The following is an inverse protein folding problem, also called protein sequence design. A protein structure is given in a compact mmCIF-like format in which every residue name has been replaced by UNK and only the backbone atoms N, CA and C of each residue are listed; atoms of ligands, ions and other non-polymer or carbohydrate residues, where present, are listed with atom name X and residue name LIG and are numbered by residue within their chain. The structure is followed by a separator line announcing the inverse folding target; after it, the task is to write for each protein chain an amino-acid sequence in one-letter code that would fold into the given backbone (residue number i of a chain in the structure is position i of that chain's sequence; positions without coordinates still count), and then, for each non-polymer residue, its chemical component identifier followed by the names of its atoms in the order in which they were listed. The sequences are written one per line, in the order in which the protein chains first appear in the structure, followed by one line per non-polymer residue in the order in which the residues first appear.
data_IF_533847222657
#
_entry.id   IF_533847222657
#
_cell.length_a   1.000
_cell.length_b   1.000
_cell.length_c   1.000
_cell.angle_alpha   90.00
_cell.angle_beta   90.00
_cell.angle_gamma   90.00
#
_symmetry.space_group_name_H-M   'P 1'
#
loop_
_entity.id
_entity.type
_entity.pdbx_description
1 polymer ?
#
# COMPACT_ATOMS: atom_id res chain seq x y z
N UNK A 1 9.64 36.39 -2.16
CA UNK A 1 9.95 35.02 -1.31
C UNK A 1 11.19 35.53 -1.02
N UNK A 2 11.71 35.48 0.29
CA UNK A 2 13.12 35.63 1.03
C UNK A 2 13.25 34.42 1.45
N UNK A 3 12.74 33.61 2.15
CA UNK A 3 13.24 32.33 2.67
C UNK A 3 11.74 31.23 2.82
N UNK A 4 12.17 29.89 2.47
CA UNK A 4 11.28 28.81 3.41
C UNK A 4 12.25 27.79 3.80
N UNK A 5 11.28 27.22 5.02
CA UNK A 5 12.03 26.35 5.87
C UNK A 5 10.86 25.22 6.04
N UNK A 6 10.77 23.96 5.50
CA UNK A 6 10.04 22.57 6.13
C UNK A 6 10.80 21.71 6.36
N UNK A 7 9.79 20.38 6.74
CA UNK A 7 10.74 19.11 7.56
C UNK A 7 10.85 18.31 6.01
N UNK A 8 10.59 18.60 5.05
CA UNK A 8 10.61 17.59 3.72
C UNK A 8 9.21 16.77 3.66
N UNK A 9 9.21 15.88 3.51
CA UNK A 9 7.68 15.11 3.55
C UNK A 9 7.85 14.25 4.21
N UNK A 10 6.62 13.14 5.07
CA UNK A 10 6.85 12.26 5.89
C UNK A 10 6.73 11.19 4.44
N UNK A 11 7.30 10.00 4.15
CA UNK A 11 7.23 8.58 3.99
C UNK A 11 6.44 8.16 4.23
N UNK A 12 5.38 7.19 4.09
CA UNK A 12 5.13 5.60 4.84
C UNK A 12 6.17 5.00 4.95
N UNK A 13 6.21 4.11 6.08
CA UNK A 13 6.95 3.05 6.10
C UNK A 13 6.57 1.73 5.33
N UNK A 14 7.67 1.08 4.98
CA UNK A 14 8.43 -0.03 3.13
C UNK A 14 6.96 -1.01 4.12
N UNK A 15 6.48 -1.78 3.17
CA UNK A 15 5.79 -2.60 3.25
C UNK A 15 6.40 -3.96 3.79
N UNK A 16 6.05 -4.66 5.03
CA UNK A 16 6.58 -5.73 5.68
C UNK A 16 6.17 -7.11 5.03
N UNK A 17 6.89 -7.69 4.67
CA UNK A 17 6.88 -8.73 4.11
C UNK A 17 6.54 -10.10 4.39
N UNK A 18 5.40 -10.49 4.51
CA UNK A 18 5.11 -12.06 5.73
C UNK A 18 5.48 -13.21 4.79
N UNK A 19 5.88 -13.27 4.02
CA UNK A 19 6.57 -14.28 2.97
C UNK A 19 5.38 -15.51 2.16
N UNK A 20 4.24 -14.75 1.90
CA UNK A 20 3.69 -15.11 1.03
C UNK A 20 4.17 -15.88 -0.34
N UNK A 21 3.58 -16.55 -0.76
CA UNK A 21 3.77 -17.69 -1.93
C UNK A 21 3.17 -17.30 -2.94
N UNK A 22 2.97 -17.18 -4.51
CA UNK A 22 1.77 -17.32 -5.44
C UNK A 22 2.45 -18.45 -6.66
N UNK A 23 1.83 -19.18 -7.07
CA UNK A 23 1.60 -20.42 -8.41
C UNK A 23 2.14 -19.70 -9.80
N UNK A 24 3.14 -20.12 -10.05
CA UNK A 24 3.20 -19.15 -11.63
C UNK A 24 3.52 -20.96 -12.75
N UNK A 25 2.65 -20.68 -13.58
CA UNK A 25 3.23 -21.84 -14.54
C UNK A 25 3.08 -23.40 -13.57
N UNK A 26 2.59 -23.52 -12.61
CA UNK A 26 2.76 -24.90 -12.22
C UNK A 26 3.96 -24.93 -11.19
N UNK A 27 4.49 -23.69 -10.73
CA UNK A 27 5.86 -23.97 -10.08
C UNK A 27 5.51 -22.35 -8.96
N UNK A 28 5.83 -22.96 -7.50
CA UNK A 28 5.18 -21.99 -6.60
C UNK A 28 6.88 -21.34 -6.15
N UNK A 29 6.09 -19.90 -6.34
CA UNK A 29 7.63 -18.53 -6.16
C UNK A 29 6.82 -17.67 -4.76
N UNK A 30 7.87 -17.81 -3.65
CA UNK A 30 7.98 -17.26 -2.64
C UNK A 30 8.23 -15.77 -2.79
N UNK A 31 7.47 -14.60 -2.27
CA UNK A 31 7.21 -13.80 -2.95
C UNK A 31 8.56 -12.55 -1.89
N UNK A 32 9.23 -11.56 -2.53
CA UNK A 32 9.90 -10.84 -1.85
C UNK A 32 9.32 -9.52 -1.57
N UNK A 33 9.47 -8.70 -0.09
CA UNK A 33 8.47 -7.75 0.53
C UNK A 33 7.69 -6.87 -0.69
N UNK A 34 8.66 -6.56 -1.99
CA UNK A 34 8.29 -5.36 -2.88
C UNK A 34 7.14 -6.15 -3.63
N UNK A 35 7.40 -7.55 -4.09
CA UNK A 35 6.22 -8.86 -5.23
C UNK A 35 5.78 -8.92 -4.11
N UNK A 36 5.14 -8.94 -3.25
CA UNK A 36 4.36 -9.15 -1.85
C UNK A 36 3.18 -8.05 -2.12
N UNK A 37 3.69 -6.42 -2.10
CA UNK A 37 3.15 -5.61 -1.88
C UNK A 37 2.69 -5.38 -3.03
N UNK A 38 2.84 -5.84 -4.30
CA UNK A 38 2.23 -5.31 -5.86
C UNK A 38 1.24 -6.98 -5.77
N UNK A 39 1.64 -8.51 -5.14
CA UNK A 39 0.33 -9.06 -5.52
C UNK A 39 -0.64 -9.17 -4.26
N UNK A 40 -0.69 -7.89 -2.99
CA UNK A 40 -1.53 -7.55 -2.27
C UNK A 40 -2.33 -7.41 -2.47
N UNK A 41 -1.58 -5.39 -3.77
CA UNK A 41 -2.54 -4.59 -4.25
C UNK A 41 -3.31 -5.36 -5.08
N UNK A 42 -2.86 -6.38 -6.17
CA UNK A 42 -3.46 -6.77 -6.97
C UNK A 42 -4.92 -7.38 -6.39
N UNK A 43 -4.71 -8.85 -5.71
CA UNK A 43 -5.84 -9.33 -4.49
C UNK A 43 -6.74 -8.30 -3.50
N UNK A 44 -6.07 -6.95 -3.62
CA UNK A 44 -7.28 -5.95 -2.97
C UNK A 44 -8.38 -5.34 -4.17
N UNK A 45 -8.14 -5.97 -5.55
CA UNK A 45 -8.98 -5.04 -6.85
C UNK A 45 -9.50 -5.97 -7.14
N UNK A 46 -9.33 -7.74 -6.81
CA UNK A 46 -9.90 -8.73 -7.08
C UNK A 46 -11.52 -8.58 -7.03
N UNK A 47 -12.74 -8.74 -7.81
CA UNK A 47 -14.14 -8.42 -7.41
C UNK A 47 -14.57 -7.19 -7.38
N UNK A 48 -13.72 -6.29 -8.15
CA UNK A 48 -14.08 -4.86 -8.68
C UNK A 48 -14.10 -4.82 -10.21
N UNK A 49 -15.03 -4.14 -10.84
CA UNK A 49 -14.54 -4.18 -12.33
C UNK A 49 -13.35 -3.97 -13.20
N UNK A 50 -12.42 -3.29 -12.41
CA UNK A 50 -10.98 -2.73 -12.90
C UNK A 50 -10.22 -4.38 -13.45
N UNK A 51 -10.58 -4.94 -12.45
CA UNK A 51 -9.75 -6.37 -12.58
C UNK A 51 -9.91 -7.07 -14.05
N UNK A 52 -11.56 -7.10 -14.38
CA UNK A 52 -12.39 -7.24 -15.34
C UNK A 52 -11.87 -6.65 -16.86
N UNK A 53 -11.04 -5.88 -16.55
CA UNK A 53 -10.65 -4.29 -17.40
C UNK A 53 -9.36 -4.98 -18.31
N UNK A 54 -9.28 -6.26 -19.46
CA UNK A 54 -7.87 -6.81 -20.01
C UNK A 54 -7.00 -5.63 -20.11
N UNK A 55 -7.19 -4.16 -20.01
CA UNK A 55 -5.94 -3.47 -20.30
C UNK A 55 -5.47 -3.14 -19.19
N UNK A 56 -6.05 -2.94 -17.72
CA UNK A 56 -5.64 -3.05 -16.88
C UNK A 56 -4.86 -4.29 -15.99
N UNK A 57 -5.23 -5.32 -16.51
CA UNK A 57 -5.22 -6.45 -16.06
C UNK A 57 -3.81 -7.19 -16.88
N UNK A 58 -3.56 -6.33 -18.54
CA UNK A 58 -2.08 -6.86 -18.77
C UNK A 58 -1.18 -5.74 -18.54
N UNK A 59 -1.52 -3.96 -18.09
CA UNK A 59 -0.52 -3.24 -17.72
C UNK A 59 -0.04 -3.98 -16.09
N UNK A 60 -0.91 -4.52 -14.96
CA UNK A 60 0.12 -5.16 -13.63
C UNK A 60 0.73 -6.02 -14.45
N UNK A 61 -0.02 -7.16 -14.94
CA UNK A 61 1.30 -8.67 -15.32
C UNK A 61 2.25 -8.10 -15.95
N UNK A 62 2.36 -6.97 -17.02
CA UNK A 62 3.50 -6.47 -17.41
C UNK A 62 4.72 -5.84 -16.34
N UNK A 63 4.10 -5.32 -15.44
CA UNK A 63 4.77 -4.48 -14.28
C UNK A 63 5.57 -5.50 -13.33
N UNK A 64 4.57 -6.61 -12.99
CA UNK A 64 4.75 -7.60 -12.21
C UNK A 64 5.73 -8.60 -12.96
N UNK A 65 6.03 -8.80 -13.91
CA UNK A 65 6.59 -9.57 -14.81
C UNK A 65 7.86 -9.24 -14.69
N UNK A 66 8.20 -7.91 -14.65
CA UNK A 66 9.61 -7.03 -14.39
C UNK A 66 10.31 -7.06 -13.08
N UNK A 67 9.60 -7.15 -12.27
CA UNK A 67 9.11 -7.80 -10.54
C UNK A 67 9.68 -9.39 -10.34
N UNK A 68 9.12 -9.69 -10.86
CA UNK A 68 9.25 -11.04 -11.14
C UNK A 68 10.64 -11.45 -11.91
N UNK A 69 11.27 -10.80 -13.11
CA UNK A 69 11.92 -11.50 -13.79
C UNK A 69 11.84 -12.58 -14.29
N UNK A 70 10.77 -12.36 -14.93
CA UNK A 70 10.30 -13.73 -15.19
C UNK A 70 9.33 -13.03 -16.18
N UNK A 71 8.70 -13.58 -17.41
CA UNK A 71 6.99 -13.30 -18.35
C UNK A 71 6.23 -14.12 -17.54
N UNK A 72 4.86 -13.26 -16.81
CA UNK A 72 3.53 -13.45 -16.87
C UNK A 72 2.43 -12.72 -17.32
N UNK A 73 1.45 -13.74 -17.96
CA UNK A 73 0.18 -13.09 -18.28
C UNK A 73 -0.50 -13.16 -17.43
N UNK A 74 -2.24 -12.49 -17.86
CA UNK A 74 -3.37 -12.06 -16.97
C UNK A 74 -3.25 -14.10 -16.88
N UNK A 75 -3.59 -14.67 -16.07
CA UNK A 75 -4.31 -16.14 -15.53
C UNK A 75 -3.34 -17.09 -16.01
N UNK A 76 -1.94 -16.38 -15.78
CA UNK A 76 -0.62 -17.88 -15.68
C UNK A 76 -0.14 -17.82 -14.28
N UNK A 77 -1.07 -16.97 -13.16
CA UNK A 77 -0.57 -16.36 -11.65
C UNK A 77 -1.57 -16.80 -10.93
N UNK A 78 -1.31 -17.57 -10.01
CA UNK A 78 -2.25 -18.18 -9.09
C UNK A 78 -2.11 -17.24 -7.65
N UNK A 79 -2.87 -16.35 -7.40
CA UNK A 79 -2.82 -15.70 -6.44
C UNK A 79 -3.83 -15.68 -4.94
N UNK A 80 -3.75 -17.19 -4.78
CA UNK A 80 -5.25 -17.88 -4.11
C UNK A 80 -4.69 -17.50 -2.85
N UNK A 81 -3.21 -17.94 -2.22
CA UNK A 81 -2.42 -17.48 -1.01
C UNK A 81 -2.83 -16.05 -0.64
N UNK A 82 -2.11 -15.63 -1.67
CA UNK A 82 -2.35 -13.63 -1.24
C UNK A 82 -3.31 -13.54 -1.24
N UNK A 83 -4.89 -13.58 -1.67
CA UNK A 83 -6.19 -13.82 -1.79
C UNK A 83 -6.86 -14.26 -0.57
N UNK A 84 -6.34 -14.68 -0.27
CA UNK A 84 -6.66 -15.54 0.90
C UNK A 84 -6.53 -14.78 2.42
N UNK A 85 -4.84 -14.24 2.37
CA UNK A 85 -4.04 -13.26 3.56
C UNK A 85 -5.40 -11.73 3.35
N UNK A 86 -5.09 -11.30 2.26
CA UNK A 86 -6.52 -10.30 2.15
C UNK A 86 -8.00 -10.57 2.82
N UNK A 87 -8.30 -11.42 2.46
CA UNK A 87 -9.61 -11.97 3.18
C UNK A 87 -9.51 -11.98 4.85
N UNK A 88 -8.61 -12.76 5.00
CA UNK A 88 -8.30 -12.73 6.50
C UNK A 88 -8.36 -11.93 7.44
N UNK A 89 -7.05 -10.96 6.46
CA UNK A 89 -6.80 -9.31 7.60
C UNK A 89 -8.46 -8.62 7.05
N UNK A 90 -9.42 -8.58 5.83
CA UNK A 90 -10.69 -8.16 6.34
C UNK A 90 -11.38 -8.27 7.42
N UNK A 91 -11.39 -9.88 7.06
CA UNK A 91 -12.45 -10.68 8.19
C UNK A 91 -11.92 -10.28 9.78
N UNK A 92 -10.53 -10.27 9.93
CA UNK A 92 -10.04 -9.77 11.30
C UNK A 92 -10.32 -8.15 11.66
N UNK A 93 -9.87 -7.10 10.62
CA UNK A 93 -10.88 -5.67 10.81
C UNK A 93 -12.33 -5.79 11.17
N UNK A 94 -12.63 -6.99 9.82
CA UNK A 94 -14.42 -6.53 10.51
C UNK A 94 -14.66 -7.05 12.05
N UNK A 95 -13.89 -8.14 12.50
CA UNK A 95 -14.57 -9.08 13.85
C UNK A 95 -14.09 -7.80 15.14
N UNK A 96 -13.25 -6.84 14.96
CA UNK A 96 -12.74 -6.23 15.58
C UNK A 96 -13.48 -5.50 17.05
N UNK A 97 -13.35 -5.56 18.08
CA UNK A 97 -14.66 -5.35 19.00
C UNK A 97 -14.80 -3.38 18.94
N UNK A 98 -15.96 -3.04 19.65
CA UNK A 98 -15.61 -1.62 19.77
C UNK A 98 -14.77 -0.48 20.42
N UNK A 99 -14.50 -1.64 21.54
CA UNK A 99 -12.99 -1.10 21.98
C UNK A 99 -11.79 -1.10 21.65
N UNK A 100 -11.63 -2.42 20.86
CA UNK A 100 -10.51 -2.45 20.19
C UNK A 100 -10.36 -1.45 18.70
N UNK A 101 -11.46 -1.27 18.09
CA UNK A 101 -11.13 0.12 17.13
C UNK A 101 -11.14 1.08 17.70
N UNK A 102 -11.76 1.73 18.78
CA UNK A 102 -11.32 3.02 19.52
C UNK A 102 -9.98 3.14 20.01
N UNK A 103 -9.51 1.97 20.57
CA UNK A 103 -7.92 2.16 20.44
C UNK A 103 -7.12 2.68 19.60
N UNK A 104 -7.15 1.58 18.57
CA UNK A 104 -6.73 1.70 17.34
C UNK A 104 -6.86 3.22 16.72
N UNK A 105 -7.94 3.61 16.66
CA UNK A 105 -8.87 5.24 16.25
C UNK A 105 -7.89 5.96 16.81
N UNK A 106 -7.66 5.89 18.44
CA UNK A 106 -7.11 6.60 19.07
C UNK A 106 -5.19 7.21 18.65
N UNK A 107 -4.86 5.77 18.44
CA UNK A 107 -3.38 5.49 18.14
C UNK A 107 -2.83 6.00 17.20
N UNK A 108 -3.77 6.03 15.85
CA UNK A 108 -4.30 6.72 14.65
C UNK A 108 -3.97 7.99 14.90
N UNK A 109 -4.74 8.58 15.32
CA UNK A 109 -5.10 10.23 15.85
C UNK A 109 -3.79 10.70 16.57
N UNK A 110 -3.31 10.55 17.44
CA UNK A 110 -2.32 10.66 18.40
C UNK A 110 -0.97 10.43 17.27
N UNK A 111 -0.21 9.57 16.45
CA UNK A 111 0.78 9.73 15.48
C UNK A 111 0.35 10.61 14.07
N UNK A 112 -0.97 10.93 13.64
CA UNK A 112 -1.50 11.93 12.86
C UNK A 112 -1.51 13.03 13.42
N UNK A 113 -1.46 13.37 14.50
CA UNK A 113 -1.41 14.83 15.20
C UNK A 113 0.43 14.86 15.56
N UNK A 114 0.75 13.95 15.79
CA UNK A 114 2.52 14.29 16.09
C UNK A 114 2.80 14.24 14.64
N UNK A 115 2.88 14.04 13.55
CA UNK A 115 3.15 13.62 12.38
C UNK A 115 2.91 15.12 11.95
N UNK A 116 1.56 15.33 11.80
CA UNK A 116 1.13 17.32 11.69
C UNK A 116 1.68 18.20 12.32
N UNK A 117 2.06 18.30 13.39
CA UNK A 117 3.15 19.62 13.99
C UNK A 117 4.57 19.25 13.27
N UNK A 118 4.91 18.27 12.86
CA UNK A 118 6.91 17.79 12.44
C UNK A 118 6.63 18.23 10.79
N UNK A 119 5.34 17.70 10.23
CA UNK A 119 6.01 17.90 8.37
C UNK A 119 4.52 18.99 8.09
N UNK A 120 3.26 18.94 8.56
CA UNK A 120 2.01 20.05 7.87
C UNK A 120 2.45 21.11 8.47
N UNK A 121 3.79 21.55 8.62
CA UNK A 121 3.93 23.29 8.68
C UNK A 121 4.92 23.73 7.90
N UNK A 122 4.98 24.60 7.05
CA UNK A 122 6.52 25.54 6.92
C UNK A 122 6.54 26.93 7.09
N UNK A 123 7.58 27.19 7.50
CA UNK A 123 8.08 28.64 7.39
C UNK A 123 8.17 29.95 5.86
N UNK A 124 7.11 30.41 5.93
CA UNK A 124 7.31 31.68 4.57
C UNK A 124 7.73 32.29 5.18
N UNK A 125 9.00 33.05 4.98
CA UNK A 125 9.38 34.43 5.24
C UNK A 125 9.43 34.79 6.83
N UNK A 126 9.14 34.17 7.51
CA UNK A 126 9.02 33.76 9.02
C UNK A 126 7.70 33.72 9.27
N UNK A 127 6.87 33.28 8.27
CA UNK A 127 5.70 33.20 8.73
C UNK A 127 5.09 31.88 9.17
N UNK A 128 4.39 31.40 9.96
CA UNK A 128 4.10 29.48 9.77
C UNK A 128 2.86 29.42 8.99
N UNK A 129 2.91 29.02 7.69
CA UNK A 129 1.78 28.34 7.12
C UNK A 129 1.79 26.74 6.81
N UNK A 130 0.47 26.24 6.78
CA UNK A 130 0.09 24.75 7.04
C UNK A 130 0.66 24.51 4.95
N UNK A 131 1.02 23.02 5.46
CA UNK A 131 1.57 22.18 4.65
C UNK A 131 0.06 21.70 3.72
N UNK A 132 -0.53 21.44 2.84
CA UNK A 132 -1.67 20.48 2.05
C UNK A 132 -1.63 19.46 1.89
N UNK A 133 -0.77 19.01 1.71
CA UNK A 133 -0.29 17.68 1.48
C UNK A 133 1.35 16.89 1.65
N UNK A 134 1.53 17.05 3.07
CA UNK A 134 2.77 16.84 3.47
C UNK A 134 3.58 14.67 3.30
N UNK A 135 1.98 14.26 3.47
CA UNK A 135 2.23 12.54 3.05
C UNK A 135 2.08 12.26 1.48
N UNK A 136 3.58 11.48 1.15
CA UNK A 136 3.83 11.05 0.26
C UNK A 136 2.48 9.77 -0.20
N UNK A 137 2.06 9.96 -1.63
CA UNK A 137 1.57 8.79 -1.90
C UNK A 137 1.92 7.79 -1.59
N UNK A 138 1.43 6.59 -1.05
CA UNK A 138 1.64 5.29 -0.87
C UNK A 138 1.29 4.37 -2.25
N UNK A 139 2.67 3.60 -2.77
CA UNK A 139 2.48 2.95 -4.15
C UNK A 139 0.98 1.95 -3.75
N UNK A 140 0.34 2.40 -5.42
CA UNK A 140 -0.22 2.17 -6.03
C UNK A 140 -0.60 0.95 -7.54
N UNK A 141 -1.71 0.57 -7.62
CA UNK A 141 -1.84 -0.13 -9.08
C UNK A 141 -2.75 0.66 -9.62
#
# INVERSE_FOLDING_TARGET
MRSLRHNGVLVPPRYEGRGLTIGVRGETIRLTPEQEEMAVAWAKKMGTPYVEDPVFAENFHRDFSVKLGMEVKPGDVDFSEVIRHVEEERRWREGLTREERRRLAEERRRLRERNKERYGYAWVDGERVEVANYTVEPSCI
#
